data_IF_003355942097
#
_entry.id   IF_003355942097
#
_cell.length_a   1.000
_cell.length_b   1.000
_cell.length_c   1.000
_cell.angle_alpha   90.00
_cell.angle_beta   90.00
_cell.angle_gamma   90.00
#
_symmetry.space_group_name_H-M   'P 1'
#
loop_
_entity.id
_entity.type
_entity.pdbx_description
1 polymer ?
#
# COMPACT_ATOMS: atom_id res chain seq x y z
N UNK A 1 -14.41 2.58 47.66
CA UNK A 1 -13.70 1.20 47.67
C UNK A 1 -13.45 0.89 45.42
N UNK A 2 -12.50 0.87 45.39
CA UNK A 2 -12.30 0.99 43.60
C UNK A 2 -11.78 -0.66 43.04
N UNK A 3 -12.55 -1.21 42.56
CA UNK A 3 -12.01 -2.57 41.93
C UNK A 3 -11.31 -2.63 40.72
N UNK A 4 -9.89 -2.90 40.61
CA UNK A 4 -9.38 -2.86 39.30
C UNK A 4 -9.54 -4.21 38.86
N UNK A 5 -10.74 -4.33 37.99
CA UNK A 5 -10.31 -5.27 36.84
C UNK A 5 -9.01 -5.07 36.31
N UNK A 6 -8.06 -6.66 36.53
CA UNK A 6 -7.16 -6.79 36.02
C UNK A 6 -7.05 -8.01 34.94
N UNK A 7 -7.93 -7.32 33.72
CA UNK A 7 -8.02 -8.68 33.05
C UNK A 7 -6.99 -9.29 31.92
N UNK A 8 -6.61 -10.61 32.47
CA UNK A 8 -5.06 -11.30 32.21
C UNK A 8 -5.66 -11.17 30.81
N UNK A 9 -4.61 -11.09 30.07
CA UNK A 9 -4.08 -10.97 28.77
C UNK A 9 -3.88 -12.36 28.55
N UNK A 10 -4.87 -13.47 28.11
CA UNK A 10 -4.47 -14.77 27.72
C UNK A 10 -3.60 -14.55 26.58
N UNK A 11 -2.38 -15.03 26.55
CA UNK A 11 -1.47 -15.27 25.20
C UNK A 11 -2.32 -16.11 24.44
N UNK A 12 -2.66 -16.28 23.45
CA UNK A 12 -2.94 -17.32 22.19
C UNK A 12 -1.45 -17.72 22.21
N UNK A 13 -0.93 -19.08 22.36
CA UNK A 13 -0.11 -20.17 22.36
C UNK A 13 -0.69 -19.96 21.05
N UNK A 14 -0.01 -19.77 19.88
CA UNK A 14 -0.36 -20.65 18.60
C UNK A 14 0.23 -21.93 18.43
N UNK A 15 -1.27 -22.52 17.83
CA UNK A 15 -0.96 -23.90 17.62
C UNK A 15 -0.32 -24.52 16.59
N UNK A 16 1.28 -25.04 16.85
CA UNK A 16 1.84 -25.12 15.72
C UNK A 16 1.68 -26.40 14.52
N UNK A 17 1.35 -26.26 13.29
CA UNK A 17 1.20 -27.48 12.50
C UNK A 17 2.32 -28.04 11.81
N UNK A 18 2.41 -28.94 12.17
CA UNK A 18 4.01 -29.87 12.17
C UNK A 18 4.37 -29.75 11.09
N UNK A 19 3.62 -29.88 9.59
CA UNK A 19 3.88 -30.56 8.23
C UNK A 19 3.76 -28.96 7.70
N UNK A 20 3.10 -27.54 7.89
CA UNK A 20 2.90 -26.32 7.54
C UNK A 20 3.95 -25.71 7.94
N UNK A 21 5.00 -25.92 9.22
CA UNK A 21 5.57 -25.02 9.81
C UNK A 21 6.97 -24.84 8.94
N UNK A 22 7.41 -25.82 8.38
CA UNK A 22 8.32 -24.96 7.30
C UNK A 22 8.17 -24.23 6.34
N UNK A 23 6.81 -23.83 5.91
CA UNK A 23 6.56 -23.11 5.10
C UNK A 23 6.16 -21.64 5.56
N UNK A 24 5.64 -21.52 7.05
CA UNK A 24 5.64 -20.86 7.93
C UNK A 24 6.72 -20.15 8.39
N UNK A 25 7.89 -21.00 8.78
CA UNK A 25 8.94 -20.61 9.40
C UNK A 25 9.86 -19.36 8.87
N UNK A 26 9.29 -18.81 7.89
CA UNK A 26 10.40 -18.15 7.43
C UNK A 26 10.11 -16.63 7.85
N UNK A 27 10.85 -16.22 9.05
CA UNK A 27 10.48 -14.91 9.84
C UNK A 27 9.41 -13.95 9.75
N UNK A 28 8.57 -14.10 9.79
CA UNK A 28 7.40 -13.26 9.41
C UNK A 28 7.83 -12.13 10.01
N UNK A 29 7.63 -11.42 8.44
CA UNK A 29 8.19 -9.74 8.41
C UNK A 29 6.80 -9.08 8.91
N UNK A 30 5.93 -9.63 9.19
CA UNK A 30 4.64 -8.94 9.84
C UNK A 30 4.49 -7.82 10.78
N UNK A 31 5.71 -7.99 11.86
CA UNK A 31 5.70 -7.16 13.40
C UNK A 31 6.58 -6.35 12.35
N UNK A 32 7.91 -5.99 11.54
CA UNK A 32 8.51 -5.61 10.85
C UNK A 32 7.73 -4.48 10.47
N UNK A 33 7.04 -4.92 9.32
CA UNK A 33 6.02 -3.96 8.64
C UNK A 33 4.90 -3.45 9.33
N UNK A 34 4.31 -3.87 10.26
CA UNK A 34 3.88 -3.40 11.39
C UNK A 34 4.08 -1.92 12.10
N UNK A 35 5.36 -2.22 12.23
CA UNK A 35 6.46 -1.31 13.08
C UNK A 35 6.19 0.29 11.77
N UNK A 36 6.71 -0.58 10.86
CA UNK A 36 6.94 0.48 9.83
C UNK A 36 5.50 1.32 9.01
N UNK A 37 4.15 0.93 9.14
CA UNK A 37 2.97 1.64 9.11
C UNK A 37 2.43 2.35 9.97
N UNK A 38 2.58 1.74 11.36
CA UNK A 38 2.38 2.64 12.51
C UNK A 38 3.42 3.88 13.05
N UNK A 39 4.50 3.34 12.75
CA UNK A 39 5.59 4.57 13.09
C UNK A 39 5.16 5.57 12.91
N UNK A 40 4.77 6.68 13.70
CA UNK A 40 4.12 7.72 14.22
C UNK A 40 2.90 8.21 14.04
N UNK A 41 2.13 7.22 14.02
CA UNK A 41 0.68 6.95 14.51
C UNK A 41 -0.51 6.73 14.04
N UNK A 42 -1.00 6.13 14.02
CA UNK A 42 -2.48 6.35 13.35
C UNK A 42 -3.28 6.62 12.35
N UNK A 43 -2.88 8.17 12.39
CA UNK A 43 -3.35 8.74 11.19
C UNK A 43 -2.65 10.07 10.84
N UNK A 44 -1.41 9.65 10.17
CA UNK A 44 -0.16 10.40 9.38
C UNK A 44 -0.92 10.87 8.12
N UNK A 45 -2.08 11.18 7.99
CA UNK A 45 -2.99 11.50 7.29
C UNK A 45 -2.16 12.25 5.55
N UNK A 46 -2.22 14.17 5.59
CA UNK A 46 -1.26 14.38 4.42
C UNK A 46 0.37 14.76 4.36
N UNK A 47 1.16 14.14 5.63
CA UNK A 47 2.45 14.24 5.54
C UNK A 47 3.04 13.18 5.45
N UNK A 48 2.47 11.71 5.88
CA UNK A 48 2.82 10.63 5.30
C UNK A 48 1.30 9.90 4.94
N UNK A 49 1.27 10.13 3.35
CA UNK A 49 0.01 9.19 3.00
C UNK A 49 0.04 7.85 2.86
N UNK A 50 -0.52 6.83 3.60
CA UNK A 50 -0.08 5.41 3.25
C UNK A 50 0.23 4.79 2.32
N UNK A 51 -0.22 4.75 1.13
CA UNK A 51 0.71 4.42 -0.48
C UNK A 51 1.98 5.42 -0.49
N UNK A 52 2.75 6.16 0.11
CA UNK A 52 4.01 6.45 0.82
C UNK A 52 5.19 6.27 1.53
N UNK A 53 4.49 4.92 1.91
CA UNK A 53 5.29 4.74 3.63
C UNK A 53 6.35 3.63 3.55
N UNK A 54 6.00 2.94 2.45
CA UNK A 54 7.43 1.95 2.08
C UNK A 54 8.45 2.31 1.20
N UNK A 55 9.73 1.87 1.48
CA UNK A 55 11.06 2.59 0.86
C UNK A 55 10.38 1.84 -0.58
N UNK A 56 10.43 2.69 -1.91
CA UNK A 56 10.31 2.30 -3.20
C UNK A 56 8.80 2.61 -3.67
N UNK A 57 7.95 3.00 -2.62
CA UNK A 57 6.22 3.43 -2.53
C UNK A 57 6.42 4.26 -3.85
N UNK A 58 7.57 6.16 -3.60
CA UNK A 58 7.49 7.25 -4.39
C UNK A 58 7.86 6.70 -5.48
N UNK A 59 8.71 6.04 -5.96
CA UNK A 59 9.09 5.65 -7.11
C UNK A 59 8.22 4.58 -8.06
N UNK A 60 7.25 4.00 -7.38
CA UNK A 60 6.04 3.16 -7.84
C UNK A 60 5.15 4.15 -8.08
N UNK A 61 4.88 5.60 -7.48
CA UNK A 61 3.92 6.32 -7.39
C UNK A 61 3.84 7.02 -8.77
N UNK A 62 5.04 7.74 -8.73
CA UNK A 62 5.62 8.61 -10.24
C UNK A 62 5.38 7.79 -11.01
N UNK A 63 5.76 6.32 -11.23
CA UNK A 63 6.05 5.65 -12.73
C UNK A 63 4.06 5.32 -12.70
N UNK A 64 3.35 5.49 -11.89
CA UNK A 64 1.71 5.15 -12.19
C UNK A 64 1.34 6.61 -12.55
N UNK A 65 1.88 7.90 -12.05
CA UNK A 65 1.53 8.87 -12.28
C UNK A 65 1.72 9.45 -14.12
N UNK A 66 3.00 8.99 -14.20
CA UNK A 66 3.93 9.36 -15.43
C UNK A 66 2.85 8.53 -16.65
N UNK A 67 2.50 7.68 -16.15
CA UNK A 67 1.77 6.76 -16.97
C UNK A 67 0.35 7.29 -17.53
N UNK A 68 -0.51 8.00 -16.33
CA UNK A 68 -1.90 8.43 -16.45
C UNK A 68 -1.19 9.43 -17.23
N UNK A 69 -0.31 10.22 -16.96
CA UNK A 69 -0.21 11.82 -17.99
C UNK A 69 0.26 11.46 -19.04
N UNK A 70 0.43 10.41 -19.30
CA UNK A 70 0.71 10.07 -20.91
C UNK A 70 -0.46 9.83 -21.45
N UNK A 71 -1.39 8.75 -20.33
CA UNK A 71 -2.79 8.17 -21.37
C UNK A 71 -3.77 9.70 -21.99
N UNK A 72 -3.64 10.42 -20.61
CA UNK A 72 -4.25 11.77 -20.67
C UNK A 72 -3.76 12.64 -22.14
N UNK A 73 -2.39 13.34 -22.04
CA UNK A 73 -2.15 13.43 -23.38
C UNK A 73 -2.58 13.11 -24.68
N UNK A 74 -2.50 11.51 -24.49
CA UNK A 74 -2.81 10.70 -26.20
C UNK A 74 -4.37 11.02 -25.96
N UNK A 75 -5.40 10.77 -25.22
CA UNK A 75 -6.64 10.69 -24.46
C UNK A 75 -7.06 12.68 -25.69
N UNK A 76 -6.51 13.37 -25.11
CA UNK A 76 -6.44 14.85 -25.48
C UNK A 76 -6.03 15.18 -27.30
N UNK A 77 -5.22 14.55 -27.84
CA UNK A 77 -4.61 14.92 -29.07
C UNK A 77 -5.69 13.61 -29.85
N UNK A 78 -6.00 12.62 -29.08
CA UNK A 78 -6.98 11.88 -30.28
C UNK A 78 -8.14 12.22 -30.14
N UNK A 79 -9.21 13.23 -29.25
CA UNK A 79 -10.04 14.23 -28.99
C UNK A 79 -9.62 15.42 -29.99
N UNK A 80 -8.83 15.89 -30.20
CA UNK A 80 -8.62 17.27 -31.03
C UNK A 80 -8.68 16.52 -32.49
N UNK A 81 -7.44 15.12 -33.01
CA UNK A 81 -7.47 15.07 -33.94
C UNK A 81 -9.40 14.53 -35.03
N UNK A 82 -9.87 13.84 -33.76
CA UNK A 82 -11.40 13.56 -34.08
C UNK A 82 -11.81 14.70 -34.14
N UNK A 83 -12.01 15.77 -33.37
CA UNK A 83 -12.67 16.86 -33.29
C UNK A 83 -12.43 17.51 -34.87
N UNK A 84 -11.00 17.56 -35.64
CA UNK A 84 -10.37 18.63 -36.46
C UNK A 84 -10.69 17.71 -37.92
N UNK A 85 -11.05 15.94 -37.64
CA UNK A 85 -11.25 14.92 -38.79
C UNK A 85 -9.48 15.07 -39.26
N UNK A 86 -8.33 15.40 -38.43
CA UNK A 86 -7.54 15.08 -39.15
C UNK A 86 -6.17 13.60 -38.26
N UNK A 87 -4.96 13.41 -39.00
CA UNK A 87 -4.23 12.49 -38.54
C UNK A 87 -5.35 11.08 -38.66
N UNK A 88 -5.73 11.01 -40.04
CA UNK A 88 -6.10 9.40 -40.04
C UNK A 88 -4.78 9.23 -41.60
N UNK A 89 -4.40 7.73 -41.29
CA UNK A 89 -3.60 7.19 -41.91
C UNK A 89 -3.93 7.02 -43.35
N UNK A 90 -3.63 7.28 -44.38
CA UNK A 90 -4.61 7.85 -45.65
C UNK A 90 -4.86 6.27 -46.41
#
# INVERSE_FOLDING_TARGET
>A
MFVSRSARLVARVGQRRTFVDGLVSKNSKVEEMRKIHNAGGVTQGAPNPTYLKQNGDMASFAVGMGLITFALLKLSNGYWNMAHGTGKLD
#
